data_IF_167845795301
#
_entry.id   IF_167845795301
#
_cell.length_a   1.000
_cell.length_b   1.000
_cell.length_c   1.000
_cell.angle_alpha   90.00
_cell.angle_beta   90.00
_cell.angle_gamma   90.00
#
_symmetry.space_group_name_H-M   'P 1'
#
loop_
_entity.id
_entity.type
_entity.pdbx_description
1 polymer ?
#
# COMPACT_ATOMS: atom_id res chain seq x y z
N UNK A 1 -13.83 5.64 -10.45
CA UNK A 1 -13.61 5.66 -8.95
C UNK A 1 -12.08 4.92 -7.93
N UNK A 2 -11.65 5.28 -7.03
CA UNK A 2 -10.54 4.47 -6.60
C UNK A 2 -10.60 3.50 -5.51
N UNK A 3 -10.95 2.24 -6.38
CA UNK A 3 -11.31 1.21 -5.72
C UNK A 3 -10.29 0.37 -4.54
N UNK A 4 -10.19 0.11 -3.00
CA UNK A 4 -9.19 -0.22 -2.66
C UNK A 4 -9.47 -2.01 -2.67
N UNK A 5 -8.17 -2.75 -2.96
CA UNK A 5 -8.45 -4.33 -2.85
C UNK A 5 -8.60 -5.12 -2.07
N UNK A 6 -9.06 -6.11 -2.25
CA UNK A 6 -9.07 -7.27 -1.09
C UNK A 6 -7.59 -7.36 -0.01
N UNK A 7 -6.88 -7.10 -0.84
CA UNK A 7 -5.50 -7.05 0.57
C UNK A 7 -5.68 -6.15 1.42
N UNK A 8 -5.67 -4.72 0.59
CA UNK A 8 -5.83 -3.10 1.52
C UNK A 8 -7.27 -3.65 2.35
N UNK A 9 -8.49 -3.92 2.20
CA UNK A 9 -9.42 -4.29 3.36
C UNK A 9 -8.87 -5.02 4.55
N UNK A 10 -8.40 -6.26 3.50
CA UNK A 10 -7.92 -6.85 5.01
C UNK A 10 -6.76 -6.36 6.08
N UNK A 11 -5.80 -5.39 5.55
CA UNK A 11 -5.06 -4.41 6.40
C UNK A 11 -5.69 -4.02 7.09
N UNK A 12 -6.85 -3.16 6.41
CA UNK A 12 -7.74 -2.38 7.10
C UNK A 12 -8.62 -3.00 8.47
N UNK A 13 -8.88 -4.33 8.18
CA UNK A 13 -9.71 -4.92 9.35
C UNK A 13 -8.47 -5.78 10.41
N UNK A 14 -6.88 -5.29 10.13
CA UNK A 14 -6.06 -5.55 11.03
C UNK A 14 -5.41 -4.58 11.99
N UNK A 15 -6.44 -3.29 11.44
CA UNK A 15 -5.69 -1.95 12.18
C UNK A 15 -5.15 -1.09 11.23
N UNK A 16 -4.13 -1.61 10.27
CA UNK A 16 -3.18 -1.14 9.33
C UNK A 16 -3.76 -0.22 8.51
N UNK A 17 -4.88 -0.02 8.66
CA UNK A 17 -5.42 1.48 7.81
C UNK A 17 -4.87 2.95 7.34
N UNK A 18 -4.31 3.01 8.25
CA UNK A 18 -3.23 4.40 8.16
C UNK A 18 -1.38 4.12 7.85
N UNK A 19 -1.36 2.83 7.71
CA UNK A 19 0.01 1.66 7.31
C UNK A 19 0.18 1.54 6.18
N UNK A 20 1.82 2.44 5.39
CA UNK A 20 1.93 2.60 3.94
C UNK A 20 2.20 0.86 3.72
N UNK A 21 1.69 0.69 2.63
CA UNK A 21 1.49 -1.00 2.14
C UNK A 21 3.01 -1.21 1.96
N UNK A 22 3.93 -0.35 1.12
CA UNK A 22 5.18 -0.99 1.17
C UNK A 22 6.75 -0.33 2.35
N UNK A 23 6.05 -0.13 2.75
CA UNK A 23 7.27 0.63 3.58
C UNK A 23 6.79 0.38 5.59
N UNK A 24 5.68 -0.05 5.56
CA UNK A 24 5.25 -0.15 6.92
C UNK A 24 4.82 1.17 7.88
N UNK A 25 5.24 2.23 7.68
CA UNK A 25 5.12 3.49 8.16
C UNK A 25 4.03 4.15 8.42
N UNK A 26 3.51 5.25 9.12
CA UNK A 26 2.08 5.67 9.28
C UNK A 26 2.07 6.40 8.15
N UNK A 27 0.84 6.91 7.87
CA UNK A 27 0.55 7.88 7.23
C UNK A 27 0.47 9.35 7.72
N UNK A 28 1.32 10.44 7.76
CA UNK A 28 0.87 11.91 8.44
C UNK A 28 0.90 12.81 7.61
N UNK A 29 0.39 14.10 7.68
CA UNK A 29 0.08 15.34 6.74
C UNK A 29 1.39 15.47 6.25
N UNK A 30 2.48 15.75 6.40
CA UNK A 30 3.76 15.35 5.88
C UNK A 30 4.31 14.52 4.96
N UNK A 31 3.50 13.24 4.93
CA UNK A 31 3.80 12.05 4.16
C UNK A 31 2.29 11.25 3.98
N UNK A 32 1.50 11.73 3.41
CA UNK A 32 0.06 11.26 3.24
C UNK A 32 0.42 10.69 2.39
N UNK A 33 -0.78 9.34 2.54
CA UNK A 33 -1.08 7.86 1.95
C UNK A 33 -2.30 8.07 0.99
N UNK A 34 -1.74 7.86 -0.20
CA UNK A 34 -2.54 8.02 -1.33
C UNK A 34 -2.84 6.02 -2.10
N UNK A 35 -4.23 6.03 -2.42
CA UNK A 35 -4.42 5.20 -3.24
C UNK A 35 -3.90 4.42 -4.60
N UNK A 36 -2.68 3.29 -4.63
CA UNK A 36 -2.40 2.90 -5.93
C UNK A 36 -2.90 2.39 -6.56
N UNK A 37 -2.35 2.00 -8.03
CA UNK A 37 -3.32 1.45 -9.30
C UNK A 37 -3.82 -0.03 -8.49
N UNK A 38 -2.99 -0.56 -7.91
CA UNK A 38 -2.98 -2.09 -7.43
C UNK A 38 -4.44 -1.85 -6.05
N UNK A 39 -4.86 -0.67 -5.70
CA UNK A 39 -5.94 -0.51 -4.48
C UNK A 39 -4.84 -0.60 -3.04
N UNK A 40 -3.82 -0.48 -3.10
CA UNK A 40 -3.52 -0.61 -1.57
C UNK A 40 -2.92 0.93 -1.58
N UNK A 41 -3.29 1.63 -0.08
CA UNK A 41 -2.40 2.46 0.66
C UNK A 41 -0.71 2.97 0.35
N UNK A 42 -0.43 3.87 -0.08
CA UNK A 42 1.35 3.95 0.26
C UNK A 42 1.43 5.21 0.29
N UNK A 43 2.87 5.63 0.34
CA UNK A 43 3.21 7.29 0.35
C UNK A 43 3.43 7.56 -1.53
N UNK A 44 3.04 8.88 -1.88
CA UNK A 44 3.64 9.26 -3.40
C UNK A 44 4.80 8.57 -3.53
N UNK A 45 5.83 8.54 -3.18
CA UNK A 45 7.53 8.67 -3.18
C UNK A 45 7.22 6.72 -3.66
N UNK A 46 6.61 6.00 -3.17
CA UNK A 46 6.49 4.81 -3.63
C UNK A 46 5.56 4.49 -4.87
N UNK A 47 4.73 5.70 -5.20
CA UNK A 47 3.93 5.31 -7.05
C UNK A 47 4.65 5.88 -7.58
N UNK A 48 5.95 6.13 -7.82
CA UNK A 48 6.53 6.32 -8.85
C UNK A 48 7.81 5.52 -8.74
N UNK A 49 8.19 4.63 -7.65
CA UNK A 49 9.25 4.55 -7.69
C UNK A 49 9.34 2.59 -7.77
N UNK A 50 9.79 1.71 -9.16
CA UNK A 50 10.15 0.38 -9.07
C UNK A 50 11.16 0.04 -7.73
N UNK A 51 11.63 0.76 -7.62
CA UNK A 51 13.15 0.17 -6.54
C UNK A 51 12.26 0.29 -4.76
N UNK A 52 10.51 0.64 -4.59
CA UNK A 52 10.38 0.58 -3.20
C UNK A 52 9.85 -0.75 -3.26
N UNK A 53 9.93 -1.62 -4.14
CA UNK A 53 9.27 -2.95 -4.24
C UNK A 53 7.72 -3.55 -4.02
N UNK A 54 7.15 -2.12 -4.41
CA UNK A 54 5.67 -2.15 -4.79
C UNK A 54 5.75 -2.17 -6.06
N UNK A 55 6.23 -2.20 -7.39
CA UNK A 55 5.56 -2.82 -8.68
C UNK A 55 5.72 -4.35 -8.76
N UNK A 56 4.07 -4.44 -8.58
CA UNK A 56 3.84 -5.86 -8.78
C UNK A 56 4.76 -6.51 -9.69
N UNK A 57 5.32 -7.78 -9.36
CA UNK A 57 5.07 -9.25 -9.25
C UNK A 57 6.02 -9.80 -8.57
N UNK A 58 4.71 -11.33 -8.18
CA UNK A 58 4.90 -12.28 -7.13
C UNK A 58 4.87 -11.83 -5.83
N UNK A 59 4.36 -11.93 -4.58
CA UNK A 59 4.04 -12.43 -3.25
C UNK A 59 3.47 -14.19 -3.61
N UNK A 60 3.32 -14.73 -4.58
CA UNK A 60 3.25 -16.26 -4.45
C UNK A 60 3.64 -16.64 -2.66
N UNK A 61 3.19 -16.58 -1.57
CA UNK A 61 3.35 -17.32 -0.76
C UNK A 61 2.58 -18.70 -0.80
N UNK A 62 3.44 -19.95 -1.22
CA UNK A 62 3.08 -20.88 -0.86
C UNK A 62 3.79 -21.56 0.46
N UNK A 63 3.79 -22.18 1.24
CA UNK A 63 4.31 -22.71 2.47
C UNK A 63 3.36 -22.88 3.41
#
# INVERSE_FOLDING_TARGET
>A
MRWISRGQQQRDHRGQRNKCAACGNDGTTARPLTISRDGMRIHLQHYHEPRSGYYGDTHQGVG
#
